data_IF_904890832518
#
_entry.id   IF_904890832518
#
_cell.length_a   1.000
_cell.length_b   1.000
_cell.length_c   1.000
_cell.angle_alpha   90.00
_cell.angle_beta   90.00
_cell.angle_gamma   90.00
#
_symmetry.space_group_name_H-M   'P 1'
#
loop_
_entity.id
_entity.type
_entity.pdbx_description
1 polymer ?
#
# COMPACT_ATOMS: atom_id res chain seq x y z
N UNK A 1 -15.39 11.88 -0.10
CA UNK A 1 -15.17 10.64 0.58
C UNK A 1 -13.78 10.77 1.19
N UNK A 2 -14.09 10.81 2.39
CA UNK A 2 -12.57 10.61 3.58
C UNK A 2 -11.63 9.49 3.06
N UNK A 3 -10.16 9.22 3.23
CA UNK A 3 -9.40 8.04 3.23
C UNK A 3 -10.35 7.03 4.00
N UNK A 4 -10.34 6.24 3.62
CA UNK A 4 -10.86 4.65 4.83
C UNK A 4 -12.52 4.30 4.62
N UNK A 5 -13.34 5.77 3.78
CA UNK A 5 -14.61 5.91 4.26
C UNK A 5 -15.23 4.48 3.15
N UNK A 6 -14.78 4.14 2.15
CA UNK A 6 -15.28 3.11 0.96
C UNK A 6 -14.51 1.61 1.51
N UNK A 7 -13.73 1.50 2.44
CA UNK A 7 -13.50 -0.07 2.92
C UNK A 7 -13.97 -0.40 4.15
N UNK A 8 -14.33 0.89 5.06
CA UNK A 8 -15.03 0.79 6.36
C UNK A 8 -16.39 0.71 6.21
N UNK A 9 -16.87 0.82 5.16
CA UNK A 9 -18.41 1.05 4.71
C UNK A 9 -18.63 -0.40 4.09
N UNK A 10 -17.87 -0.91 2.80
CA UNK A 10 -17.56 -2.74 2.31
C UNK A 10 -17.73 -3.75 3.38
N UNK A 11 -16.96 -3.33 4.88
CA UNK A 11 -16.50 -4.91 5.85
C UNK A 11 -17.47 -4.51 6.29
N UNK A 12 -17.64 -3.39 6.57
CA UNK A 12 -19.36 -3.37 7.96
C UNK A 12 -20.49 -3.66 7.41
N UNK A 13 -20.90 -3.62 6.19
CA UNK A 13 -21.85 -4.26 5.02
C UNK A 13 -21.52 -5.69 4.99
N UNK A 14 -20.39 -6.57 5.06
CA UNK A 14 -20.16 -8.18 5.45
C UNK A 14 -19.87 -8.34 6.85
N UNK A 15 -20.18 -7.39 7.20
CA UNK A 15 -19.96 -7.95 9.06
C UNK A 15 -18.55 -8.47 9.84
N UNK A 16 -17.45 -8.14 8.75
CA UNK A 16 -16.37 -8.55 9.06
C UNK A 16 -15.35 -7.64 9.41
N UNK A 17 -14.17 -7.75 10.70
CA UNK A 17 -13.84 -7.11 11.08
C UNK A 17 -13.89 -6.07 12.01
N UNK A 18 -13.13 -5.23 12.99
CA UNK A 18 -13.86 -4.18 14.20
C UNK A 18 -12.62 -3.82 14.52
N UNK A 19 -12.92 -2.71 14.99
CA UNK A 19 -12.10 -2.03 15.54
C UNK A 19 -11.34 -2.22 16.63
N UNK A 20 -10.31 -2.13 17.08
CA UNK A 20 -9.58 -2.26 17.92
C UNK A 20 -8.82 -1.39 18.83
N UNK A 21 -8.71 -1.05 19.65
CA UNK A 21 -7.43 0.15 20.57
C UNK A 21 -6.51 -0.47 21.76
N UNK A 22 -5.42 -0.67 21.19
CA UNK A 22 -4.45 -0.61 21.52
C UNK A 22 -3.83 0.63 22.85
N UNK A 23 -3.87 -0.23 24.45
CA UNK A 23 -3.95 1.11 25.45
C UNK A 23 -2.00 1.24 25.70
N UNK A 24 -1.57 -0.31 25.02
CA UNK A 24 -0.20 0.77 25.06
C UNK A 24 0.51 1.66 24.15
N UNK A 25 0.37 1.77 23.27
CA UNK A 25 0.45 2.72 22.01
C UNK A 25 -0.64 4.26 21.66
N UNK A 26 -1.88 4.26 22.44
CA UNK A 26 -3.03 5.17 22.13
C UNK A 26 -3.66 5.07 20.90
N UNK A 27 -3.27 3.62 20.45
CA UNK A 27 -3.83 3.87 18.67
C UNK A 27 -5.02 3.23 18.22
N UNK A 28 -5.59 3.42 18.06
CA UNK A 28 -7.10 2.88 17.12
C UNK A 28 -6.59 2.05 16.01
N UNK A 29 -6.86 0.94 15.77
CA UNK A 29 -6.92 0.06 14.76
C UNK A 29 -8.15 -0.83 14.36
N UNK A 30 -8.42 -1.00 12.50
CA UNK A 30 -9.42 -1.95 11.99
C UNK A 30 -8.62 -3.02 12.13
N UNK A 31 -9.48 -4.32 12.46
CA UNK A 31 -8.49 -5.55 12.15
C UNK A 31 -9.40 -6.33 11.75
N UNK A 32 -9.10 -7.57 11.20
CA UNK A 32 -9.49 -8.81 10.94
C UNK A 32 -8.80 -10.25 11.50
N UNK A 33 -9.55 -10.82 12.17
CA UNK A 33 -9.02 -11.82 12.28
C UNK A 33 -8.41 -13.02 11.09
N UNK A 34 -7.39 -13.90 11.41
CA UNK A 34 -6.76 -14.65 10.46
C UNK A 34 -8.47 -15.31 9.58
N UNK A 35 -8.86 -16.00 10.34
CA UNK A 35 -10.08 -17.02 9.81
C UNK A 35 -11.14 -15.79 8.82
N UNK A 36 -11.37 -14.43 9.57
CA UNK A 36 -12.02 -13.57 8.51
C UNK A 36 -10.94 -13.21 7.41
N UNK A 37 -10.23 -13.29 7.41
CA UNK A 37 -9.25 -12.67 6.26
C UNK A 37 -9.20 -14.04 5.41
N UNK A 38 -9.28 -14.95 5.59
CA UNK A 38 -8.70 -15.66 4.82
C UNK A 38 -10.65 -16.00 3.64
N UNK A 39 -11.84 -15.50 4.29
CA UNK A 39 -12.88 -15.17 3.64
C UNK A 39 -12.58 -14.04 2.87
N UNK A 40 -12.09 -12.97 3.06
CA UNK A 40 -11.89 -11.74 2.06
C UNK A 40 -10.41 -12.22 1.02
N UNK A 41 -10.18 -13.62 1.07
CA UNK A 41 -8.90 -13.71 0.35
C UNK A 41 -9.85 -14.44 -1.26
N UNK A 42 -11.33 -14.74 -0.67
CA UNK A 42 -12.17 -15.95 -1.42
C UNK A 42 -12.99 -14.23 -2.13
N UNK A 43 -12.72 -13.41 -1.74
CA UNK A 43 -13.89 -11.84 -2.40
C UNK A 43 -12.81 -11.96 -4.09
N UNK A 44 -11.47 -12.66 -4.08
CA UNK A 44 -11.09 -12.02 -5.47
C UNK A 44 -10.33 -10.45 -5.03
N UNK A 45 -10.81 -9.66 -4.44
CA UNK A 45 -9.46 -8.50 -3.98
C UNK A 45 -8.37 -8.06 -2.99
N UNK A 46 -7.83 -9.37 -2.95
CA UNK A 46 -6.50 -9.03 -2.08
C UNK A 46 -5.71 -9.54 -3.03
N UNK A 47 -4.62 -8.63 -2.91
CA UNK A 47 -3.10 -8.79 -4.15
C UNK A 47 -1.87 -8.73 -2.94
N UNK A 48 -0.57 -9.24 -3.40
CA UNK A 48 0.51 -9.46 -2.79
C UNK A 48 0.94 -8.36 -3.31
N UNK A 49 1.59 -7.40 -1.95
CA UNK A 49 2.35 -6.75 -2.46
C UNK A 49 3.65 -6.62 -1.12
N UNK A 50 3.83 -7.90 -1.11
CA UNK A 50 4.92 -8.23 0.43
C UNK A 50 6.46 -7.79 -0.27
N UNK A 51 6.65 -7.65 -1.58
CA UNK A 51 7.61 -8.05 -2.28
C UNK A 51 7.72 -6.80 -3.08
N UNK A 52 6.89 -5.65 -2.61
CA UNK A 52 7.21 -4.14 -3.72
C UNK A 52 6.53 -4.17 -4.98
N UNK A 53 6.48 -3.31 -5.85
CA UNK A 53 6.27 -2.65 -7.23
C UNK A 53 5.94 -1.85 -7.10
N UNK A 54 5.66 -1.41 -8.39
CA UNK A 54 4.61 0.00 -9.16
C UNK A 54 2.74 -0.82 -9.00
N UNK A 55 2.25 0.32 -8.07
CA UNK A 55 1.05 -0.31 -8.15
C UNK A 55 0.22 0.17 -8.98
N UNK A 56 -0.47 -0.27 -9.52
CA UNK A 56 -1.58 0.52 -11.17
C UNK A 56 -3.19 0.09 -10.64
N UNK A 57 -3.67 0.86 -10.33
CA UNK A 57 -5.07 1.11 -9.71
C UNK A 57 -6.00 2.17 -9.29
N UNK A 58 -6.72 2.37 -8.77
CA UNK A 58 -7.59 3.35 -8.45
C UNK A 58 -6.91 4.63 -7.98
N UNK A 59 -7.02 5.54 -8.25
CA UNK A 59 -6.70 7.04 -7.32
C UNK A 59 -7.02 7.23 -5.96
N UNK A 60 -7.03 7.98 -5.14
CA UNK A 60 -8.03 8.06 -4.15
C UNK A 60 -9.05 8.17 -4.25
N UNK A 61 -9.25 9.62 -5.36
CA UNK A 61 -10.61 10.28 -5.74
C UNK A 61 -11.68 9.08 -6.23
N UNK A 62 -11.19 7.88 -6.67
CA UNK A 62 -11.84 6.62 -7.02
C UNK A 62 -11.95 5.94 -5.95
N UNK A 63 -11.51 5.79 -4.41
CA UNK A 63 -11.68 4.82 -3.59
C UNK A 63 -10.16 4.55 -3.34
N UNK A 64 -9.34 4.80 -3.82
CA UNK A 64 -7.89 4.09 -3.71
C UNK A 64 -7.49 2.90 -3.35
N UNK A 65 -6.54 2.32 -3.03
CA UNK A 65 -6.07 1.12 -2.82
C UNK A 65 -5.73 0.92 -1.33
N UNK A 66 -6.14 -0.26 -0.53
CA UNK A 66 -6.31 -0.35 1.20
C UNK A 66 -5.27 -1.26 1.08
N UNK A 67 -4.14 -0.95 2.36
CA UNK A 67 -2.81 -1.44 2.26
C UNK A 67 -3.43 -2.24 3.66
N UNK A 68 -3.20 -3.47 4.15
CA UNK A 68 -3.39 -4.57 5.52
C UNK A 68 -2.08 -5.14 5.34
N UNK A 69 -1.66 -4.85 6.97
CA UNK A 69 -0.44 -5.41 7.55
C UNK A 69 -0.75 -6.80 8.38
N UNK A 70 -0.03 -8.07 8.27
CA UNK A 70 -0.37 -9.05 9.32
C UNK A 70 0.32 -8.94 10.65
N UNK A 71 -0.44 -9.02 11.41
CA UNK A 71 0.20 -8.84 12.92
C UNK A 71 0.12 -10.74 13.56
N UNK A 72 1.53 -11.00 13.44
CA UNK A 72 2.02 -12.13 13.67
C UNK A 72 1.82 -12.67 15.16
N UNK A 73 1.81 -11.71 15.99
CA UNK A 73 1.96 -11.99 17.39
C UNK A 73 0.53 -12.35 18.32
N UNK A 74 -0.68 -11.64 17.31
CA UNK A 74 -2.19 -11.39 17.81
C UNK A 74 -2.82 -12.12 16.92
N UNK A 75 -2.32 -12.81 15.81
CA UNK A 75 -2.83 -13.69 14.96
C UNK A 75 -4.03 -12.73 13.84
N UNK A 76 -3.97 -11.35 13.37
CA UNK A 76 -4.66 -10.35 12.97
C UNK A 76 -4.36 -10.00 11.90
N UNK A 77 -5.04 -9.11 10.88
CA UNK A 77 -4.84 -8.63 10.15
C UNK A 77 -5.06 -7.10 10.36
N UNK A 78 -4.13 -5.66 10.39
CA UNK A 78 -4.31 -4.69 10.63
C UNK A 78 -5.17 -3.85 9.02
N UNK A 79 -5.88 -3.07 9.04
CA UNK A 79 -5.73 -1.59 8.65
C UNK A 79 -4.44 -0.66 8.53
N UNK A 80 -3.73 -0.61 7.70
CA UNK A 80 -2.26 0.24 7.55
C UNK A 80 -2.77 1.60 6.86
N UNK A 81 -3.37 1.55 6.26
CA UNK A 81 -3.69 3.36 5.53
C UNK A 81 -3.95 2.87 4.14
N UNK A 82 -4.26 3.34 3.13
CA UNK A 82 -4.46 3.57 1.58
C UNK A 82 -3.12 4.30 1.00
N UNK A 83 -3.05 3.51 -0.39
CA UNK A 83 -2.26 4.36 -1.20
C UNK A 83 -2.93 4.87 -2.55
N UNK A 84 -2.35 5.49 -3.32
CA UNK A 84 -3.35 5.31 -4.66
C UNK A 84 -2.27 4.99 -6.19
N UNK A 85 -3.13 4.26 -7.22
CA UNK A 85 -2.95 3.98 -8.72
C UNK A 85 -1.73 5.06 -8.91
N UNK A 86 -0.28 4.25 -9.37
CA UNK A 86 1.08 4.91 -9.85
C UNK A 86 1.97 5.16 -9.06
N UNK A 87 1.71 5.03 -7.60
CA UNK A 87 2.71 5.01 -6.56
C UNK A 87 3.69 3.93 -6.42
N UNK A 88 4.48 3.87 -5.97
CA UNK A 88 5.92 2.49 -5.75
C UNK A 88 5.70 2.20 -4.55
N UNK A 89 5.31 1.11 -4.28
CA UNK A 89 5.92 0.06 -2.86
C UNK A 89 6.56 -0.62 -2.70
N UNK A 90 8.13 -0.35 -1.83
CA UNK A 90 8.83 -0.57 -1.33
C UNK A 90 9.35 -2.33 -1.22
N UNK A 91 10.13 -3.05 -1.92
CA UNK A 91 10.22 -4.23 -1.18
C UNK A 91 10.41 -3.83 0.50
N UNK A 92 10.50 -4.77 1.45
CA UNK A 92 10.90 -5.08 3.24
C UNK A 92 11.74 -3.81 3.25
N UNK A 93 11.83 -3.12 3.96
CA UNK A 93 13.08 -2.22 3.96
C UNK A 93 14.12 -3.02 4.85
N UNK A 94 15.70 -3.26 4.85
CA UNK A 94 16.61 -4.20 4.87
C UNK A 94 17.45 -2.84 6.55
N UNK A 95 17.07 -1.58 6.30
CA UNK A 95 17.59 -0.67 6.93
C UNK A 95 16.91 0.99 7.10
N UNK A 96 16.93 1.49 8.25
CA UNK A 96 16.72 2.76 8.28
C UNK A 96 17.48 3.69 6.64
N UNK A 97 18.86 3.60 6.79
CA UNK A 97 19.43 4.31 5.62
C UNK A 97 18.65 4.16 4.38
N UNK A 98 18.50 2.82 4.00
CA UNK A 98 17.49 2.37 2.74
C UNK A 98 16.05 3.29 2.68
N UNK A 99 15.68 3.30 3.80
CA UNK A 99 14.23 4.34 4.15
C UNK A 99 14.12 5.73 3.75
N UNK A 100 15.57 6.52 4.17
CA UNK A 100 16.18 7.71 4.42
C UNK A 100 16.51 8.02 2.59
N UNK A 101 16.72 6.42 1.91
CA UNK A 101 17.31 6.86 0.67
C UNK A 101 15.73 6.89 -0.23
N UNK A 102 14.30 6.38 0.14
CA UNK A 102 13.30 6.32 -0.63
C UNK A 102 12.63 7.70 -0.70
N UNK A 103 12.93 8.09 0.84
CA UNK A 103 12.01 9.78 1.49
C UNK A 103 12.46 10.97 0.55
N UNK A 104 13.93 10.58 -0.12
CA UNK A 104 14.24 11.43 -0.78
C UNK A 104 13.56 11.88 -1.67
N UNK A 105 13.34 10.84 -2.55
CA UNK A 105 12.18 11.01 -3.73
C UNK A 105 10.69 11.71 -3.61
N UNK A 106 10.12 11.53 -2.48
CA UNK A 106 9.36 12.62 -1.90
C UNK A 106 9.63 13.54 -1.29
N UNK A 107 10.36 14.46 -1.10
CA UNK A 107 10.72 15.18 -0.47
C UNK A 107 11.44 16.27 -2.04
N UNK A 108 11.84 15.67 -2.55
CA UNK A 108 12.16 16.19 -4.14
C UNK A 108 11.11 16.64 -4.75
N UNK A 109 9.65 16.04 -4.61
CA UNK A 109 8.85 16.03 -5.48
C UNK A 109 7.63 16.86 -4.60
N UNK A 110 8.03 17.55 -3.87
CA UNK A 110 6.85 18.58 -2.67
C UNK A 110 6.57 19.51 -3.14
N UNK A 111 6.77 19.95 -4.57
CA UNK A 111 6.56 20.99 -5.27
C UNK A 111 5.03 20.98 -6.26
N UNK A 112 3.96 20.66 -5.55
CA UNK A 112 2.43 21.17 -6.21
C UNK A 112 1.65 20.02 -6.56
N UNK A 113 0.67 20.26 -6.84
CA UNK A 113 -0.40 19.29 -7.27
C UNK A 113 -0.31 19.57 -8.61
N UNK A 114 0.59 18.76 -9.54
CA UNK A 114 0.96 18.46 -11.20
C UNK A 114 -0.21 18.19 -11.54
N UNK A 115 -0.92 18.85 -12.79
CA UNK A 115 -2.21 18.69 -13.47
C UNK A 115 -1.90 17.52 -14.31
N UNK A 116 -0.62 16.89 -14.54
CA UNK A 116 0.38 16.08 -15.48
C UNK A 116 -0.05 14.63 -15.34
N UNK A 117 -0.96 13.94 -16.29
CA UNK A 117 -0.90 12.38 -16.29
C UNK A 117 0.29 12.16 -15.67
N UNK A 118 -0.51 11.09 -14.60
CA UNK A 118 0.64 10.32 -13.88
C UNK A 118 0.98 8.77 -14.57
N UNK A 119 0.11 8.59 -15.69
CA UNK A 119 0.63 7.88 -16.19
C UNK A 119 2.23 7.64 -17.30
N UNK A 120 3.00 6.92 -17.33
CA UNK A 120 4.27 6.38 -17.95
C UNK A 120 4.42 5.32 -18.34
N UNK A 121 5.07 4.81 -19.10
CA UNK A 121 6.02 3.64 -19.79
C UNK A 121 6.82 3.29 -18.93
N UNK A 122 6.22 1.89 -18.31
CA UNK A 122 6.91 0.77 -17.35
C UNK A 122 7.65 0.30 -17.93
N UNK A 123 8.63 0.44 -16.95
CA UNK A 123 10.02 -0.31 -17.56
C UNK A 123 10.01 -1.91 -17.20
N UNK A 124 10.63 -2.94 -18.30
CA UNK A 124 9.94 -4.07 -18.33
C UNK A 124 10.84 -4.52 -17.06
N UNK A 125 11.62 -4.34 -16.29
CA UNK A 125 11.85 -4.79 -15.05
C UNK A 125 11.28 -4.43 -13.85
N UNK A 126 10.04 -3.51 -13.90
CA UNK A 126 9.31 -3.09 -13.10
C UNK A 126 8.34 -4.19 -12.54
N UNK A 127 8.53 -4.18 -11.20
CA UNK A 127 7.56 -5.51 -11.09
C UNK A 127 5.88 -4.91 -10.59
N UNK A 128 5.09 -5.01 -11.47
CA UNK A 128 4.17 -4.65 -10.91
C UNK A 128 2.16 -5.27 -10.13
N UNK A 129 1.65 -4.44 -9.41
CA UNK A 129 0.75 -5.13 -8.97
C UNK A 129 -0.25 -4.27 -9.14
N UNK A 130 -1.16 -5.32 -10.33
CA UNK A 130 -2.26 -4.62 -10.65
C UNK A 130 -3.59 -4.66 -10.01
N UNK A 131 -4.07 -3.88 -9.60
CA UNK A 131 -5.36 -3.52 -8.61
C UNK A 131 -6.56 -2.98 -9.73
N UNK A 132 -6.46 -2.93 -10.57
CA UNK A 132 -7.67 -2.52 -11.93
C UNK A 132 -8.57 -3.11 -11.96
N UNK A 133 -10.09 -2.65 -12.07
CA UNK A 133 -11.62 -3.74 -12.07
C UNK A 133 -12.46 -4.11 -10.74
N UNK A 134 -11.67 -3.92 -9.59
CA UNK A 134 -11.66 -4.17 -8.08
C UNK A 134 -12.76 -2.82 -7.65
N UNK A 135 -13.52 -2.77 -6.87
CA UNK A 135 -14.18 -1.70 -6.57
C UNK A 135 -13.61 -1.40 -5.11
N UNK A 136 -12.88 -2.16 -4.47
CA UNK A 136 -12.14 -2.20 -3.66
C UNK A 136 -10.87 -2.99 -3.65
N UNK A 137 -9.89 -2.42 -3.92
CA UNK A 137 -8.52 -3.53 -4.05
C UNK A 137 -7.79 -3.62 -2.02
N UNK A 138 -7.17 -4.59 -1.83
CA UNK A 138 -6.59 -5.10 -1.14
C UNK A 138 -5.20 -5.37 -0.74
N UNK A 139 -4.20 -4.35 -0.60
CA UNK A 139 -3.11 -4.87 -0.55
C UNK A 139 -2.21 -5.82 0.58
N UNK A 140 -2.00 -6.95 0.94
CA UNK A 140 -0.81 -7.13 1.58
C UNK A 140 0.06 -6.68 1.94
N UNK A 141 0.35 -5.69 2.85
CA UNK A 141 1.76 -5.32 3.45
C UNK A 141 2.90 -6.85 4.00
N UNK A 142 4.53 -7.04 3.84
CA UNK A 142 5.40 -7.79 4.39
C UNK A 142 4.56 -7.04 6.45
N UNK A 143 5.48 -8.18 7.06
CA UNK A 143 5.56 -8.25 8.42
C UNK A 143 6.69 -6.79 8.63
N UNK A 144 7.44 -6.77 7.60
CA UNK A 144 8.77 -5.43 7.47
C UNK A 144 7.78 -4.21 7.23
N UNK A 145 8.95 -3.38 7.92
CA UNK A 145 8.37 -2.18 7.37
C UNK A 145 9.07 -1.82 5.56
N UNK A 146 7.61 -1.05 4.64
CA UNK A 146 7.60 -1.07 3.58
C UNK A 146 7.51 0.44 3.25
N UNK A 147 8.04 1.32 2.25
CA UNK A 147 8.05 2.50 1.84
C UNK A 147 6.83 3.07 0.57
N UNK A 148 6.25 4.23 0.65
CA UNK A 148 5.19 4.32 -0.46
C UNK A 148 6.62 5.80 -1.28
N UNK A 149 6.08 5.54 -2.23
CA UNK A 149 6.68 6.15 -3.00
C UNK A 149 5.49 7.50 -3.82
N UNK A 150 5.18 8.51 -3.89
CA UNK A 150 3.94 9.19 -3.93
C UNK A 150 4.22 9.29 -5.64
N UNK A 151 3.36 9.07 -6.51
CA UNK A 151 2.86 8.91 -7.53
C UNK A 151 3.50 9.44 -8.63
N UNK A 152 3.85 11.09 -8.65
CA UNK A 152 4.98 11.73 -9.13
C UNK A 152 6.23 11.97 -9.07
N UNK A 153 6.93 11.41 -7.87
CA UNK A 153 8.07 10.96 -7.92
C UNK A 153 8.31 9.27 -8.52
N UNK A 154 7.28 8.48 -8.64
CA UNK A 154 7.50 7.51 -8.66
C UNK A 154 7.54 7.54 -10.58
N UNK A 155 6.71 8.39 -11.46
CA UNK A 155 7.01 8.72 -12.28
C UNK A 155 8.63 9.07 -12.95
N UNK A 156 9.04 9.84 -12.32
CA UNK A 156 10.46 10.54 -12.44
C UNK A 156 11.71 9.95 -12.42
N UNK A 157 11.29 9.37 -11.41
CA UNK A 157 12.46 8.35 -10.49
C UNK A 157 12.14 6.87 -10.88
N UNK A 158 11.47 6.16 -11.56
CA UNK A 158 10.91 5.02 -11.80
C UNK A 158 12.03 3.65 -11.73
N UNK A 159 13.21 4.38 -12.44
CA UNK A 159 14.35 3.56 -12.49
C UNK A 159 15.40 3.18 -11.41
N UNK A 160 15.29 4.50 -10.90
CA UNK A 160 16.21 4.90 -9.66
C UNK A 160 15.69 3.80 -8.94
N UNK A 161 14.36 4.05 -8.15
CA UNK A 161 13.25 3.63 -7.58
C UNK A 161 13.64 1.53 -7.18
N UNK A 162 13.32 1.48 -8.95
CA UNK A 162 13.74 0.19 -9.37
C UNK A 162 15.40 -0.76 -8.74
N UNK A 163 16.15 0.45 -9.11
CA UNK A 163 17.52 0.06 -9.00
C UNK A 163 17.82 0.03 -7.40
N UNK A 164 17.90 0.92 -6.40
CA UNK A 164 17.66 0.97 -4.95
C UNK A 164 16.52 0.05 -4.52
N UNK A 165 15.47 -0.37 -4.78
CA UNK A 165 14.75 -1.73 -4.08
C UNK A 165 15.32 -3.05 -4.68
N UNK A 166 16.35 -3.12 -5.84
CA UNK A 166 17.22 -4.37 -6.28
C UNK A 166 17.96 -4.70 -5.11
N UNK A 167 19.24 -3.39 -4.84
CA UNK A 167 20.03 -3.04 -3.92
C UNK A 167 19.57 -3.34 -2.44
N UNK A 168 18.45 -2.82 -1.87
CA UNK A 168 17.51 -2.94 -0.90
C UNK A 168 16.96 -5.09 -0.52
N UNK A 169 16.76 -5.70 -1.76
CA UNK A 169 16.79 -7.04 -1.53
C UNK A 169 17.90 -7.85 -1.53
N UNK A 170 19.53 -7.29 -1.58
CA UNK A 170 20.37 -7.97 -1.65
C UNK A 170 20.83 -7.70 -0.26
#
# INVERSE_FOLDING_TARGET
MAYGESFLEFFKEKKLGKWNFDFKTFESSYEFSFDEFHHIIDLDIVFNGQKGGLVLGNLHTQGGIHLISPNLETEVMKYSGEMEGWEYLSAPLKSIDIGKEFEKFNVLEKGGLSKDPTEFNIPPSCKVIETFNEPIALIILSVHHQFIVNRFATKKYINELIKLDLKNMQ
#
